data_IF_449943310120
#
_entry.id   IF_449943310120
#
_cell.length_a   1.000
_cell.length_b   1.000
_cell.length_c   1.000
_cell.angle_alpha   90.00
_cell.angle_beta   90.00
_cell.angle_gamma   90.00
#
_symmetry.space_group_name_H-M   'P 1'
#
loop_
_entity.id
_entity.type
_entity.pdbx_description
1 polymer ?
#
# COMPACT_ATOMS: atom_id res chain seq x y z
N UNK A 1 -56.63 -19.88 29.06
CA UNK A 1 -55.59 -18.66 28.93
C UNK A 1 -54.29 -19.25 28.86
N UNK A 2 -53.62 -20.75 29.24
CA UNK A 2 -52.79 -21.24 29.23
C UNK A 2 -52.04 -20.95 28.05
N UNK A 3 -53.01 -21.56 27.02
CA UNK A 3 -53.04 -21.89 25.32
C UNK A 3 -52.68 -20.19 24.94
N UNK A 4 -53.21 -19.45 25.00
CA UNK A 4 -53.24 -17.82 24.35
C UNK A 4 -51.45 -17.15 24.59
N UNK A 5 -51.21 -17.73 25.99
CA UNK A 5 -49.80 -16.93 26.22
C UNK A 5 -48.74 -18.07 25.94
N UNK A 6 -48.99 -19.50 25.53
CA UNK A 6 -48.16 -20.10 24.59
C UNK A 6 -47.42 -19.64 23.05
N UNK A 7 -49.02 -19.32 23.13
CA UNK A 7 -48.80 -18.64 21.37
C UNK A 7 -48.33 -17.11 21.21
N UNK A 8 -48.53 -16.30 21.75
CA UNK A 8 -47.66 -14.93 22.14
C UNK A 8 -46.58 -15.29 22.26
N UNK A 9 -45.84 -16.11 23.47
CA UNK A 9 -44.66 -16.35 23.83
C UNK A 9 -44.03 -16.82 22.42
N UNK A 10 -44.49 -17.49 21.58
CA UNK A 10 -43.53 -18.25 20.09
C UNK A 10 -43.69 -17.32 19.24
N UNK A 11 -44.65 -16.29 19.03
CA UNK A 11 -44.81 -15.35 18.12
C UNK A 11 -43.43 -14.48 18.35
N UNK A 12 -43.37 -13.41 19.81
CA UNK A 12 -42.52 -13.23 20.19
C UNK A 12 -41.10 -13.80 19.68
N UNK A 13 -41.22 -15.05 20.11
CA UNK A 13 -39.83 -15.80 19.84
C UNK A 13 -39.43 -15.55 18.10
N UNK A 14 -40.43 -15.55 17.28
CA UNK A 14 -40.23 -15.86 15.80
C UNK A 14 -39.90 -14.34 15.31
N UNK A 15 -40.57 -13.05 16.04
CA UNK A 15 -40.42 -11.74 15.55
C UNK A 15 -39.20 -11.23 16.32
N UNK A 16 -38.34 -11.55 17.03
CA UNK A 16 -36.78 -11.14 17.47
C UNK A 16 -35.99 -12.24 16.74
N UNK A 17 -35.90 -13.60 16.16
CA UNK A 17 -35.52 -14.47 15.40
C UNK A 17 -35.20 -13.65 13.84
N UNK A 18 -36.28 -13.22 13.59
CA UNK A 18 -36.70 -12.37 11.99
C UNK A 18 -35.74 -11.21 12.43
N UNK A 19 -35.48 -10.33 13.58
CA UNK A 19 -34.78 -9.14 13.06
C UNK A 19 -33.47 -9.68 13.54
N UNK A 20 -33.00 -11.16 13.44
CA UNK A 20 -31.77 -11.10 13.49
C UNK A 20 -30.83 -11.67 12.33
N UNK A 21 -32.06 -11.39 11.48
CA UNK A 21 -31.47 -12.20 10.33
C UNK A 21 -30.98 -11.43 8.95
N UNK A 22 -31.51 -10.05 8.79
CA UNK A 22 -31.30 -8.87 7.71
C UNK A 22 -30.25 -7.82 8.32
N UNK A 23 -29.22 -8.64 8.88
CA UNK A 23 -27.52 -7.80 8.87
C UNK A 23 -27.54 -7.95 7.11
N UNK A 24 -28.38 -6.73 6.50
CA UNK A 24 -27.38 -5.86 5.16
C UNK A 24 -26.38 -5.38 5.78
N UNK A 25 -25.32 -6.40 5.29
CA UNK A 25 -23.81 -5.53 5.34
C UNK A 25 -24.11 -4.03 5.42
N UNK A 26 -23.64 -3.22 6.49
CA UNK A 26 -23.62 -1.57 5.95
C UNK A 26 -22.97 -1.12 5.47
N UNK A 27 -22.70 -0.57 3.79
CA UNK A 27 -21.56 0.19 3.55
C UNK A 27 -21.18 1.04 4.65
N UNK A 28 -20.19 1.48 5.19
CA UNK A 28 -19.64 2.52 6.29
C UNK A 28 -19.97 3.84 5.29
N UNK A 29 -20.80 4.92 6.11
CA UNK A 29 -20.69 6.10 5.09
C UNK A 29 -20.11 7.09 5.05
N UNK A 30 -19.77 8.23 4.64
CA UNK A 30 -18.71 8.92 3.96
C UNK A 30 -18.39 9.59 5.22
N UNK A 31 -19.35 10.30 5.98
CA UNK A 31 -18.87 10.64 7.12
C UNK A 31 -18.28 9.96 8.15
N UNK A 32 -18.20 8.39 7.85
CA UNK A 32 -17.77 7.68 8.68
C UNK A 32 -16.52 7.05 8.64
N UNK A 33 -16.10 7.48 7.39
CA UNK A 33 -14.63 7.27 6.94
C UNK A 33 -14.02 7.75 5.82
N UNK A 34 -14.30 9.56 6.34
CA UNK A 34 -13.77 10.55 5.65
C UNK A 34 -12.49 10.87 6.33
N UNK A 35 -12.24 11.04 7.49
CA UNK A 35 -11.46 11.11 8.22
C UNK A 35 -9.85 10.18 8.15
N UNK A 36 -10.44 9.30 8.43
CA UNK A 36 -9.55 7.99 7.93
C UNK A 36 -9.04 7.98 6.51
N UNK A 37 -9.84 8.18 5.72
CA UNK A 37 -9.36 8.19 4.23
C UNK A 37 -8.57 9.23 4.32
N UNK A 38 -8.65 10.11 4.52
CA UNK A 38 -7.77 11.30 4.39
C UNK A 38 -6.25 10.77 5.46
N UNK A 39 -6.42 10.33 6.61
CA UNK A 39 -5.29 9.75 7.10
C UNK A 39 -4.24 9.13 6.39
N UNK A 40 -5.10 8.15 5.46
CA UNK A 40 -4.59 7.12 5.01
C UNK A 40 -3.70 7.80 3.72
N UNK A 41 -4.85 8.54 3.07
CA UNK A 41 -4.02 8.76 1.54
C UNK A 41 -2.82 9.62 1.86
N UNK A 42 -2.78 10.91 2.75
CA UNK A 42 -2.13 11.52 3.32
C UNK A 42 -0.49 11.02 3.63
N UNK A 43 -0.81 9.98 4.27
CA UNK A 43 0.77 8.99 4.81
C UNK A 43 0.88 7.88 3.79
N UNK A 44 0.01 7.86 2.85
CA UNK A 44 0.11 6.91 1.67
C UNK A 44 1.83 7.42 0.98
N UNK A 45 1.03 8.58 0.73
CA UNK A 45 2.15 9.44 -0.28
C UNK A 45 3.28 9.07 0.15
N UNK A 46 4.16 9.28 1.29
CA UNK A 46 5.55 9.12 1.91
C UNK A 46 6.29 7.41 1.49
N UNK A 47 5.10 6.53 2.37
CA UNK A 47 5.24 4.91 1.80
C UNK A 47 5.48 5.02 0.30
N UNK A 48 4.78 5.65 -0.56
CA UNK A 48 4.60 5.27 -2.53
C UNK A 48 5.91 5.78 -2.53
N UNK A 49 6.33 6.84 -2.17
CA UNK A 49 7.45 7.63 -2.82
C UNK A 49 8.76 6.74 -2.04
N UNK A 50 8.40 5.44 -1.15
CA UNK A 50 9.71 4.64 -1.19
C UNK A 50 9.67 3.25 -1.75
N UNK A 51 8.43 3.32 -1.77
CA UNK A 51 7.75 1.48 -2.42
C UNK A 51 7.69 1.91 -4.15
N UNK A 52 6.98 2.58 -4.99
CA UNK A 52 7.37 3.55 -6.55
C UNK A 52 7.82 4.74 -6.71
N UNK A 53 8.27 5.32 -6.15
CA UNK A 53 9.01 7.06 -5.99
C UNK A 53 10.45 6.96 -6.39
N UNK A 54 10.71 7.93 -6.14
CA UNK A 54 12.00 8.17 -6.12
C UNK A 54 13.64 7.26 -4.96
N UNK A 55 12.93 6.98 -4.16
CA UNK A 55 13.02 6.08 -2.63
C UNK A 55 13.41 6.69 -2.06
N UNK A 56 14.77 6.16 -1.51
CA UNK A 56 15.54 7.02 0.21
C UNK A 56 16.69 7.99 -0.46
N UNK A 57 17.06 8.80 -0.26
CA UNK A 57 18.50 9.13 0.03
C UNK A 57 19.61 8.39 -0.18
N UNK A 58 20.45 8.33 -0.60
CA UNK A 58 21.33 7.60 -1.17
C UNK A 58 22.54 8.75 -0.86
N UNK A 59 23.92 7.96 -0.43
CA UNK A 59 25.45 8.85 -0.85
C UNK A 59 25.51 9.12 -2.32
N UNK A 60 25.45 9.99 -2.68
CA UNK A 60 26.14 11.07 -4.25
C UNK A 60 27.53 10.01 -4.81
N UNK A 61 27.75 9.48 -5.43
CA UNK A 61 28.79 8.67 -6.71
C UNK A 61 29.88 9.33 -6.49
N UNK A 62 29.60 11.04 -6.87
CA UNK A 62 30.69 12.02 -6.59
C UNK A 62 31.37 12.22 -4.73
N UNK A 63 30.24 11.51 -3.74
CA UNK A 63 31.10 12.01 -2.49
C UNK A 63 32.22 11.39 -1.87
N UNK A 64 32.94 11.82 -1.09
CA UNK A 64 34.12 11.66 -0.63
C UNK A 64 33.83 9.83 -0.02
N UNK A 65 32.65 9.47 -0.30
CA UNK A 65 31.94 8.25 0.53
C UNK A 65 31.79 7.36 -0.77
N UNK A 66 32.11 7.51 -1.96
CA UNK A 66 31.43 7.24 -3.42
C UNK A 66 32.30 5.82 -3.44
N UNK A 67 33.46 5.54 -3.02
CA UNK A 67 34.20 4.34 -2.94
C UNK A 67 33.32 3.38 -1.60
N UNK A 68 32.89 3.78 -1.01
CA UNK A 68 31.57 3.14 0.11
C UNK A 68 30.06 2.93 -0.64
N UNK A 69 29.96 3.78 -1.60
CA UNK A 69 28.61 3.16 -2.12
C UNK A 69 28.42 2.34 -3.05
N UNK A 70 29.11 1.44 -3.45
CA UNK A 70 29.39 0.38 -4.26
C UNK A 70 29.38 -1.10 -3.54
N UNK A 71 28.38 -1.41 -2.62
CA UNK A 71 28.10 -3.00 -1.94
C UNK A 71 28.18 -4.09 -3.20
N UNK A 72 29.75 -4.96 -3.03
CA UNK A 72 29.94 -5.85 -3.97
C UNK A 72 28.60 -7.05 -3.03
N UNK A 73 27.72 -7.67 -4.45
CA UNK A 73 26.97 -8.64 -4.36
C UNK A 73 27.54 -10.14 -5.41
N UNK A 74 28.80 -11.16 -4.33
CA UNK A 74 29.34 -12.18 -4.77
C UNK A 74 29.89 -12.35 -6.29
N UNK A 75 30.55 -12.87 -6.52
CA UNK A 75 30.96 -13.23 -7.45
C UNK A 75 30.78 -12.76 -8.96
N UNK A 76 31.35 -11.79 -9.54
CA UNK A 76 30.76 -10.68 -11.01
C UNK A 76 29.93 -9.70 -10.54
N UNK A 77 28.92 -9.68 -9.96
CA UNK A 77 28.00 -8.75 -9.64
C UNK A 77 28.29 -7.86 -9.14
N UNK A 78 28.34 -6.20 -10.01
CA UNK A 78 28.56 -5.18 -9.03
C UNK A 78 27.40 -4.93 -8.19
N UNK A 79 27.05 -4.96 -7.38
CA UNK A 79 25.67 -4.99 -6.96
C UNK A 79 25.23 -3.50 -7.27
N UNK A 80 24.02 -3.53 -7.57
CA UNK A 80 23.40 -1.86 -7.50
C UNK A 80 22.93 -1.23 -6.86
N UNK A 81 23.73 -1.46 -5.51
CA UNK A 81 23.10 -0.86 -4.16
C UNK A 81 23.87 0.14 -3.79
N UNK A 82 23.14 1.31 -3.06
CA UNK A 82 23.73 2.48 -2.14
C UNK A 82 23.30 2.69 -1.05
N UNK A 83 24.16 3.17 -0.19
CA UNK A 83 24.06 3.13 1.02
C UNK A 83 23.15 4.18 1.10
N UNK A 84 22.14 3.72 1.72
CA UNK A 84 20.88 5.38 2.60
C UNK A 84 21.93 6.06 3.08
N UNK A 85 21.55 7.66 2.64
CA UNK A 85 22.09 8.48 4.09
C UNK A 85 21.47 8.40 5.50
N UNK A 86 22.54 8.74 6.53
CA UNK A 86 21.79 8.95 8.14
C UNK A 86 20.57 9.40 8.11
N UNK A 87 20.10 10.99 7.05
CA UNK A 87 19.63 11.66 6.93
C UNK A 87 18.41 11.36 6.51
N UNK A 88 17.96 10.02 6.04
CA UNK A 88 16.64 9.69 5.33
C UNK A 88 16.21 9.18 6.66
N UNK A 89 14.72 9.45 6.60
CA UNK A 89 13.52 8.82 7.32
C UNK A 89 13.49 7.82 7.73
N UNK A 90 13.93 6.76 6.95
CA UNK A 90 14.07 5.45 6.94
C UNK A 90 15.39 4.58 6.85
N UNK A 91 15.64 4.48 8.01
CA UNK A 91 17.40 3.70 8.34
C UNK A 91 17.13 1.89 8.14
N UNK A 92 16.21 1.40 8.55
CA UNK A 92 16.08 0.08 8.21
C UNK A 92 14.88 -0.48 7.37
N UNK A 93 14.86 -1.58 7.24
CA UNK A 93 14.03 -2.36 6.55
C UNK A 93 12.35 -2.43 7.60
N UNK A 94 12.68 -2.85 8.42
CA UNK A 94 11.81 -2.35 9.47
C UNK A 94 10.94 -1.03 9.87
N UNK A 95 11.36 -0.31 9.87
CA UNK A 95 11.26 1.31 10.02
C UNK A 95 9.89 1.41 8.41
N UNK A 96 10.40 0.96 7.53
CA UNK A 96 9.37 0.96 6.48
C UNK A 96 8.69 0.25 6.44
N UNK A 97 8.49 -0.99 7.37
CA UNK A 97 7.32 -2.46 7.36
C UNK A 97 6.25 -1.15 7.88
N UNK A 98 6.61 -0.98 9.04
CA UNK A 98 6.13 0.03 10.15
C UNK A 98 5.32 1.09 9.81
N UNK A 99 5.81 1.53 8.90
CA UNK A 99 5.26 2.90 8.41
C UNK A 99 4.23 2.17 7.42
N UNK A 100 4.40 1.41 6.41
CA UNK A 100 3.37 1.01 5.21
C UNK A 100 2.53 0.28 6.15
N UNK A 101 2.62 -0.53 7.10
CA UNK A 101 1.10 -1.03 8.11
C UNK A 101 0.44 -0.58 8.66
N UNK A 102 0.51 0.79 8.99
CA UNK A 102 -0.54 2.01 9.12
C UNK A 102 -1.31 2.74 7.68
N UNK A 103 -0.95 1.98 6.97
CA UNK A 103 -1.35 2.49 5.87
C UNK A 103 -2.06 1.46 5.02
N UNK A 104 -1.66 0.66 5.05
CA UNK A 104 -1.71 -0.77 3.70
C UNK A 104 -2.62 -1.79 4.57
N UNK A 105 -3.10 -2.53 3.86
CA UNK A 105 -4.01 -4.00 4.42
C UNK A 105 -2.58 -4.84 3.99
N UNK A 106 -2.77 -5.65 5.36
CA UNK A 106 -1.86 -6.99 5.27
C UNK A 106 -1.75 -7.97 4.03
N UNK A 107 -3.04 -8.11 3.35
CA UNK A 107 -3.08 -8.73 1.95
C UNK A 107 -2.25 -7.79 1.12
N UNK A 108 -2.48 -6.35 0.60
CA UNK A 108 -1.69 -6.07 0.18
C UNK A 108 -0.19 -5.59 0.01
N UNK A 109 -0.03 -5.14 1.46
CA UNK A 109 1.48 -5.26 1.66
C UNK A 109 2.27 -6.79 1.37
N UNK A 110 2.06 -7.93 1.99
CA UNK A 110 2.19 -9.22 1.55
C UNK A 110 2.21 -9.43 -0.07
N UNK A 111 1.27 -9.39 -1.00
CA UNK A 111 1.13 -9.90 -2.17
C UNK A 111 1.90 -9.14 -3.12
N UNK A 112 1.73 -7.60 -2.77
CA UNK A 112 2.13 -6.60 -3.69
C UNK A 112 3.53 -5.64 -3.45
N UNK A 113 3.39 -5.23 -2.17
CA UNK A 113 4.63 -4.21 -2.12
C UNK A 113 5.85 -5.17 -1.05
N UNK A 114 5.46 -6.19 -0.44
CA UNK A 114 6.66 -6.51 0.02
C UNK A 114 7.49 -7.38 -0.96
N UNK A 115 6.81 -8.30 -1.43
CA UNK A 115 8.37 -9.22 -2.57
C UNK A 115 8.70 -7.90 -3.53
N UNK A 116 8.57 -7.10 -4.00
CA UNK A 116 9.36 -6.59 -4.64
C UNK A 116 10.19 -5.43 -4.00
N UNK A 117 10.10 -5.03 -2.93
CA UNK A 117 10.90 -4.21 -2.31
C UNK A 117 11.99 -4.98 -1.53
N UNK A 118 11.63 -5.66 -0.60
CA UNK A 118 12.30 -6.54 -0.09
C UNK A 118 12.94 -8.34 -0.18
N UNK A 119 12.00 -9.00 -0.89
CA UNK A 119 12.59 -10.42 -1.59
C UNK A 119 13.27 -10.13 -2.70
N UNK A 120 12.78 -9.06 -3.62
CA UNK A 120 13.17 -9.39 -4.98
C UNK A 120 12.37 -10.19 -5.84
N UNK A 121 12.53 -10.89 -7.25
CA UNK A 121 12.04 -11.52 -7.93
C UNK A 121 12.41 -12.28 -8.82
N UNK A 122 11.97 -13.41 -8.98
CA UNK A 122 12.18 -14.33 -10.26
C UNK A 122 11.87 -13.75 -11.89
N UNK A 123 12.64 -13.85 -12.40
CA UNK A 123 12.43 -13.69 -13.83
C UNK A 123 13.06 -14.64 -14.73
N UNK A 124 11.94 -15.62 -15.28
CA UNK A 124 12.07 -16.68 -16.17
C UNK A 124 12.63 -16.03 -17.56
N UNK A 125 13.58 -16.31 -17.70
CA UNK A 125 14.47 -15.53 -19.04
C UNK A 125 14.13 -16.43 -20.10
N UNK A 126 14.19 -16.34 -21.62
CA UNK A 126 13.58 -17.35 -23.00
C UNK A 126 15.03 -18.53 -23.03
N UNK A 127 16.03 -18.24 -22.37
CA UNK A 127 16.82 -19.09 -22.46
C UNK A 127 16.78 -20.31 -21.64
N UNK A 128 15.92 -20.32 -20.79
CA UNK A 128 15.62 -21.42 -19.57
C UNK A 128 16.45 -20.83 -18.42
N UNK A 129 17.04 -20.26 -18.59
CA UNK A 129 17.05 -19.74 -16.60
C UNK A 129 16.45 -18.90 -16.06
N UNK A 130 16.53 -19.09 -15.05
CA UNK A 130 15.72 -17.92 -13.88
C UNK A 130 16.81 -16.48 -13.31
N UNK A 131 16.62 -15.79 -13.28
CA UNK A 131 17.64 -14.23 -13.09
C UNK A 131 16.75 -13.82 -11.96
N UNK A 132 17.26 -13.51 -10.67
CA UNK A 132 16.84 -13.20 -10.04
C UNK A 132 16.68 -11.62 -9.63
N UNK A 133 15.77 -10.35 -9.84
CA UNK A 133 15.76 -9.35 -9.45
C UNK A 133 15.91 -8.63 -8.12
N UNK A 134 16.46 -7.44 -8.08
CA UNK A 134 17.25 -7.57 -6.33
C UNK A 134 16.09 -6.77 -5.91
N UNK A 135 16.02 -7.02 -4.69
CA UNK A 135 15.11 -6.72 -3.48
C UNK A 135 15.66 -5.27 -3.93
N UNK A 136 14.49 -4.13 -3.67
CA UNK A 136 14.75 -2.72 -3.69
C UNK A 136 15.52 -2.33 -2.45
N UNK A 137 15.16 -2.54 -1.03
CA UNK A 137 15.78 -2.76 0.02
C UNK A 137 16.58 -3.21 0.80
N UNK A 138 18.13 -3.65 1.05
CA UNK A 138 18.27 -4.50 1.95
C UNK A 138 18.86 -3.69 3.41
N UNK A 139 19.51 -5.02 3.87
CA UNK A 139 20.64 -4.83 5.30
C UNK A 139 21.57 -5.32 4.95
N UNK A 140 22.72 -5.03 4.06
CA UNK A 140 23.85 -5.45 3.75
C UNK A 140 25.20 -5.05 4.91
N UNK A 141 25.69 -6.30 5.93
CA UNK A 141 27.02 -6.18 6.52
C UNK A 141 26.24 -5.23 7.63
N UNK A 142 25.11 -4.80 8.11
CA UNK A 142 25.09 -4.16 9.03
C UNK A 142 24.46 -2.41 8.48
N UNK A 143 24.84 -2.72 7.12
CA UNK A 143 24.26 -1.44 6.11
C UNK A 143 22.51 -1.48 5.84
N UNK A 144 22.08 0.02 5.65
CA UNK A 144 20.81 -0.12 4.98
C UNK A 144 21.46 0.35 3.51
N UNK A 145 20.50 -0.04 2.55
CA UNK A 145 20.80 0.11 1.09
C UNK A 145 19.60 0.72 0.11
N UNK A 146 19.82 0.86 -0.66
CA UNK A 146 18.83 0.80 -1.89
C UNK A 146 19.42 0.33 -3.54
N UNK A 147 18.58 -0.53 -3.71
CA UNK A 147 19.18 -0.85 -5.18
C UNK A 147 18.44 0.35 -6.47
N UNK A 148 19.35 0.63 -6.56
CA UNK A 148 19.11 1.27 -8.35
C UNK A 148 18.63 0.58 -9.30
N UNK A 149 18.66 -0.44 -9.14
CA UNK A 149 17.76 -1.50 -10.27
C UNK A 149 16.71 -1.13 -11.39
N UNK A 150 16.59 -1.24 -12.70
CA UNK A 150 15.13 -1.41 -12.56
C UNK A 150 14.66 -3.13 -12.60
N UNK A 151 13.02 -2.16 -12.41
CA UNK A 151 12.09 -3.72 -12.58
C UNK A 151 12.14 -4.13 -13.62
N UNK A 152 11.39 -5.87 -13.40
CA UNK A 152 11.78 -6.81 -14.42
C UNK A 152 10.67 -6.14 -15.56
N UNK A 153 10.29 -4.89 -15.81
CA UNK A 153 9.77 -4.79 -17.16
C UNK A 153 10.87 -3.49 -17.68
N UNK A 154 12.12 -3.84 -17.06
CA UNK A 154 13.11 -2.73 -17.86
C UNK A 154 12.28 -1.38 -17.41
N UNK A 155 11.65 -0.93 -16.44
CA UNK A 155 11.17 0.57 -15.92
C UNK A 155 12.23 0.99 -14.77
N UNK A 156 13.08 2.14 -14.85
CA UNK A 156 12.86 2.45 -13.34
C UNK A 156 11.75 2.76 -12.37
N UNK A 157 12.24 1.84 -11.54
CA UNK A 157 11.22 2.04 -10.04
C UNK A 157 11.08 3.28 -9.72
N UNK A 158 11.93 3.71 -9.68
CA UNK A 158 12.25 5.67 -9.43
C UNK A 158 11.20 6.64 -10.21
N UNK A 159 10.56 6.21 -11.68
CA UNK A 159 9.88 6.71 -12.53
C UNK A 159 8.41 6.69 -12.39
N UNK A 160 7.75 5.69 -11.20
CA UNK A 160 6.61 4.96 -11.38
C UNK A 160 5.77 5.66 -10.37
N UNK A 161 6.15 6.87 -9.86
CA UNK A 161 6.05 7.31 -8.69
C UNK A 161 6.57 9.14 -8.77
N UNK A 162 6.34 10.05 -10.02
CA UNK A 162 7.60 10.79 -10.07
C UNK A 162 6.47 12.21 -9.83
N UNK A 163 5.23 11.82 -9.41
CA UNK A 163 4.45 13.21 -9.92
C UNK A 163 3.19 12.87 -8.65
N UNK A 164 2.62 13.91 -7.61
CA UNK A 164 1.89 13.94 -6.40
C UNK A 164 0.21 14.03 -6.89
N UNK A 165 0.04 12.91 -7.26
CA UNK A 165 -1.75 13.47 -7.24
C UNK A 165 -2.33 13.87 -5.90
N UNK A 166 -3.32 15.36 -6.31
CA UNK A 166 -4.18 16.00 -5.24
C UNK A 166 -4.85 15.00 -5.50
N UNK A 167 -6.29 15.07 -4.88
CA UNK A 167 -7.68 14.14 -4.43
C UNK A 167 -8.43 15.30 -3.49
N UNK A 168 -9.59 15.28 -4.07
CA UNK A 168 -10.40 16.41 -3.90
C UNK A 168 -12.02 15.44 -2.96
N UNK A 169 -10.94 15.59 -1.95
CA UNK A 169 -12.02 15.07 -0.60
C UNK A 169 -13.56 15.47 -0.43
N UNK A 170 -13.77 16.51 -1.31
CA UNK A 170 -15.17 16.88 -0.99
C UNK A 170 -15.63 16.07 -2.06
N UNK A 171 -15.79 15.76 -2.86
CA UNK A 171 -16.36 14.51 -3.86
C UNK A 171 -16.57 13.29 -3.78
N UNK A 172 -16.13 12.51 -2.44
CA UNK A 172 -15.88 11.50 -2.14
C UNK A 172 -16.79 10.99 -2.06
N UNK A 173 -17.01 9.73 -2.38
CA UNK A 173 -17.91 8.33 -2.74
C UNK A 173 -18.09 7.48 -1.79
N UNK A 174 -18.48 6.45 -1.12
CA UNK A 174 -18.42 5.12 -1.01
C UNK A 174 -19.08 4.44 -1.40
N UNK A 175 -18.49 3.29 -2.40
CA UNK A 175 -19.21 2.41 -3.54
C UNK A 175 -19.10 1.08 -2.18
N UNK A 176 -20.54 0.23 -2.24
CA UNK A 176 -20.54 -0.90 -1.78
C UNK A 176 -19.82 -1.97 -2.64
N UNK A 177 -19.27 -2.92 -1.99
CA UNK A 177 -18.99 -4.12 -2.70
C UNK A 177 -19.83 -5.45 -2.35
N UNK A 178 -20.75 -5.06 -1.40
CA UNK A 178 -21.75 -6.06 -0.71
C UNK A 178 -20.84 -6.71 0.30
N UNK A 179 -19.80 -6.74 1.33
CA UNK A 179 -19.10 -6.93 2.02
C UNK A 179 -18.96 -6.05 3.05
N UNK A 180 -19.67 -6.65 4.30
CA UNK A 180 -19.02 -5.25 5.54
C UNK A 180 -17.63 -5.03 5.75
N UNK A 181 -16.62 -5.93 5.15
CA UNK A 181 -15.38 -5.56 5.83
C UNK A 181 -14.57 -5.17 4.27
N UNK A 182 -15.24 -4.55 3.07
CA UNK A 182 -14.28 -3.82 2.27
C UNK A 182 -15.34 -3.10 1.56
N UNK A 183 -14.98 -1.84 1.04
CA UNK A 183 -15.39 -1.19 0.25
C UNK A 183 -14.68 -0.12 -0.86
N UNK A 184 -14.86 0.35 -1.95
CA UNK A 184 -14.31 1.11 -2.66
C UNK A 184 -14.20 2.98 -2.14
N UNK A 185 -13.65 3.64 -2.10
CA UNK A 185 -14.32 5.18 -1.92
C UNK A 185 -13.71 5.77 -3.72
N UNK A 186 -14.59 6.48 -4.12
CA UNK A 186 -14.02 7.03 -5.61
C UNK A 186 -14.47 8.34 -4.90
N UNK A 187 -13.45 9.08 -5.76
CA UNK A 187 -13.31 10.92 -5.85
C UNK A 187 -12.56 11.43 -6.59
N UNK A 188 -13.09 12.71 -7.12
CA UNK A 188 -11.80 13.30 -8.03
C UNK A 188 -10.87 14.04 -7.59
N UNK A 189 -9.22 13.49 -8.93
CA UNK A 189 -8.22 13.52 -8.48
C UNK A 189 -7.68 14.28 -9.50
N UNK A 190 -6.76 14.81 -9.69
CA UNK A 190 -5.69 15.36 -10.64
C UNK A 190 -4.00 14.99 -10.30
N UNK A 191 -2.97 15.23 -11.23
CA UNK A 191 -1.39 15.21 -10.96
C UNK A 191 -1.46 16.66 -10.68
N UNK A 192 -0.22 16.87 -10.06
CA UNK A 192 0.26 18.59 -9.52
C UNK A 192 0.52 19.50 -10.18
N UNK A 193 1.23 18.67 -11.69
CA UNK A 193 1.66 19.54 -12.42
C UNK A 193 0.48 19.75 -14.09
N UNK A 194 -0.91 18.83 -13.45
CA UNK A 194 -1.66 18.45 -14.68
C UNK A 194 -3.13 18.86 -14.11
N UNK A 195 -3.61 20.02 -13.17
CA UNK A 195 -4.54 20.54 -12.66
C UNK A 195 -5.83 20.83 -13.48
N UNK A 196 -5.71 20.38 -14.80
CA UNK A 196 -6.64 20.65 -16.16
C UNK A 196 -7.21 19.24 -16.14
N UNK A 197 -6.30 18.23 -15.95
CA UNK A 197 -6.74 16.79 -16.32
C UNK A 197 -7.27 16.05 -14.94
N UNK A 198 -8.51 16.39 -14.72
CA UNK A 198 -9.56 16.08 -13.55
C UNK A 198 -10.03 14.60 -13.97
N UNK A 199 -9.63 13.61 -13.56
CA UNK A 199 -9.83 11.97 -13.54
C UNK A 199 -10.65 11.83 -11.97
N UNK A 200 -11.51 10.91 -12.19
CA UNK A 200 -12.47 9.87 -10.89
C UNK A 200 -11.12 8.60 -10.97
N UNK A 201 -10.99 8.61 -9.25
CA UNK A 201 -9.95 7.07 -9.44
C UNK A 201 -11.03 6.60 -7.89
N UNK A 202 -10.87 5.05 -7.90
CA UNK A 202 -10.83 4.78 -7.11
C UNK A 202 -10.51 3.56 -6.11
N UNK A 203 -10.50 3.61 -5.17
CA UNK A 203 -9.46 3.04 -4.18
C UNK A 203 -10.03 1.84 -3.09
N UNK A 204 -9.58 0.98 -2.75
CA UNK A 204 -9.90 -0.15 -2.72
C UNK A 204 -9.70 -0.10 -0.80
N UNK A 205 -10.84 -0.46 -0.34
CA UNK A 205 -10.64 -0.72 0.96
C UNK A 205 -11.10 -1.59 1.86
N UNK A 206 -10.02 -2.20 3.32
CA UNK A 206 -10.51 -3.10 3.96
C UNK A 206 -10.48 -2.90 5.30
N UNK A 207 -11.35 -3.67 5.82
CA UNK A 207 -11.82 -3.29 7.74
C UNK A 207 -10.67 -4.85 7.94
N UNK A 208 -9.86 -4.49 8.90
CA UNK A 208 -8.92 -5.13 9.66
C UNK A 208 -9.15 -4.70 11.05
N UNK A 209 -9.01 -5.86 12.15
CA UNK A 209 -8.81 -5.52 13.36
C UNK A 209 -9.72 -4.21 13.91
N UNK A 210 -10.99 -3.91 12.94
CA UNK A 210 -11.75 -2.94 13.33
C UNK A 210 -11.31 -1.36 13.13
N UNK A 211 -10.32 -1.52 11.95
CA UNK A 211 -9.85 -0.20 11.46
C UNK A 211 -9.89 -0.42 10.11
N UNK A 212 -10.28 0.48 8.97
CA UNK A 212 -10.03 0.87 7.59
C UNK A 212 -8.31 1.08 7.19
N UNK A 213 -8.38 0.44 6.09
CA UNK A 213 -6.78 0.28 5.69
C UNK A 213 -7.04 0.56 3.73
N UNK A 214 -5.86 1.27 3.37
CA UNK A 214 -5.98 0.98 1.63
C UNK A 214 -5.97 -0.07 1.15
N UNK A 215 -6.29 -1.04 0.71
CA UNK A 215 -6.17 -2.38 -0.54
C UNK A 215 -6.08 -2.33 -1.76
N UNK A 216 -5.19 -1.23 -2.09
CA UNK A 216 -5.03 -0.76 -3.38
C UNK A 216 -3.98 0.50 -3.32
N UNK A 217 -3.06 0.22 -4.66
CA UNK A 217 -2.18 1.56 -4.29
C UNK A 217 -2.72 2.83 -4.75
N UNK A 218 -2.63 4.23 -3.77
CA UNK A 218 -3.59 5.58 -4.18
C UNK A 218 -2.25 6.38 -4.50
N UNK A 219 -2.12 6.94 -5.68
CA UNK A 219 -1.00 7.57 -5.78
C UNK A 219 -1.15 7.69 -7.57
N UNK A 220 -0.16 8.34 -8.30
CA UNK A 220 -0.10 8.10 -9.69
C UNK A 220 -0.11 7.25 -11.10
#
# INVERSE_FOLDING_TARGET
MKKALSLFLILVMVAVSCTALTGCAATPGVEELYDRVVYLIENAYEVNTVFYGPGLPVYDTDSEYAELNHVYFGFDQKGNYEYVTPQSKFQTVDQIKVAAEKVYSEGFLNDVLYPAAFDGYAIDNSAGGTAFGLARYQELAGTFCQSLSENKDGKDLNTLYTEMRIYDYSTMEVLSLGREDACKVSMQSWLENSPENVETVEISMILQNGEWYLDSFCGA
#
